data_IF_634227844386
#
_entry.id   IF_634227844386
#
_cell.length_a   1.000
_cell.length_b   1.000
_cell.length_c   1.000
_cell.angle_alpha   90.00
_cell.angle_beta   90.00
_cell.angle_gamma   90.00
#
_symmetry.space_group_name_H-M   'P 1'
#
loop_
_entity.id
_entity.type
_entity.pdbx_description
1 polymer ?
#
# COMPACT_ATOMS: atom_id res chain seq x y z
N UNK A 1 -6.53 -6.09 2.15
CA UNK A 1 -6.14 -5.02 1.03
C UNK A 1 -7.60 -4.96 0.37
N UNK A 2 -7.33 -3.65 0.13
CA UNK A 2 -9.04 -3.13 -1.29
C UNK A 2 -8.84 -3.01 -2.40
N UNK A 3 -9.50 -3.63 -3.19
CA UNK A 3 -9.33 -3.31 -4.54
C UNK A 3 -8.82 -1.83 -5.19
N UNK A 4 -8.02 -1.86 -6.08
CA UNK A 4 -7.41 -0.98 -6.75
C UNK A 4 -8.60 -0.24 -7.85
N UNK A 5 -8.89 0.98 -8.34
CA UNK A 5 -9.84 1.40 -8.78
C UNK A 5 -9.11 1.63 -10.25
N UNK A 6 -9.30 1.46 -11.12
CA UNK A 6 -8.68 1.22 -12.70
C UNK A 6 -9.07 2.69 -12.92
N UNK A 7 -8.58 3.26 -14.22
CA UNK A 7 -8.49 4.50 -14.92
C UNK A 7 -9.98 4.69 -15.59
N UNK A 8 -10.74 3.73 -15.74
CA UNK A 8 -12.21 3.94 -15.93
C UNK A 8 -13.23 4.37 -14.70
N UNK A 9 -12.31 4.63 -13.44
CA UNK A 9 -13.21 5.10 -12.21
C UNK A 9 -14.05 3.55 -11.81
N UNK A 10 -13.79 2.20 -12.51
CA UNK A 10 -13.91 1.01 -11.83
C UNK A 10 -13.32 0.38 -11.06
N UNK A 11 -13.81 -0.67 -9.42
CA UNK A 11 -12.76 -1.61 -8.99
C UNK A 11 -12.42 -2.50 -9.55
N UNK A 12 -11.26 -2.63 -9.77
CA UNK A 12 -10.30 -3.79 -10.23
C UNK A 12 -10.56 -4.99 -9.64
N UNK A 13 -11.16 -6.25 -10.58
CA UNK A 13 -11.44 -7.23 -9.67
C UNK A 13 -10.02 -8.11 -9.35
N UNK A 14 -9.71 -9.33 -8.82
CA UNK A 14 -8.40 -9.83 -8.61
C UNK A 14 -9.03 -11.11 -9.37
N UNK A 15 -7.76 -10.77 -10.18
CA UNK A 15 -7.89 -12.50 -11.33
C UNK A 15 -6.14 -13.17 -10.77
N UNK A 16 -6.19 -14.54 -11.67
CA UNK A 16 -5.16 -15.29 -11.45
C UNK A 16 -4.39 -15.11 -12.77
N UNK A 17 -3.35 -15.22 -13.56
CA UNK A 17 -2.66 -15.13 -14.00
C UNK A 17 -3.13 -16.95 -14.94
N UNK A 18 -2.99 -17.33 -15.97
CA UNK A 18 -3.20 -18.36 -16.23
C UNK A 18 -1.98 -18.92 -17.83
N UNK A 19 -1.51 -17.79 -18.09
CA UNK A 19 0.02 -17.91 -18.57
C UNK A 19 1.03 -18.63 -18.09
N UNK A 20 1.52 -19.81 -19.21
CA UNK A 20 2.67 -20.17 -19.59
C UNK A 20 3.82 -19.36 -18.02
N UNK A 21 3.83 -18.30 -18.79
CA UNK A 21 5.12 -16.92 -18.07
C UNK A 21 4.71 -16.97 -16.93
N UNK A 22 3.40 -17.04 -16.10
CA UNK A 22 3.42 -15.90 -15.02
C UNK A 22 1.88 -17.31 -14.02
N UNK A 23 1.73 -18.89 -13.86
CA UNK A 23 1.17 -19.27 -14.10
C UNK A 23 0.62 -19.21 -12.38
N UNK A 24 -0.58 -19.06 -11.90
CA UNK A 24 -1.33 -18.99 -10.69
C UNK A 24 -0.44 -17.68 -9.86
N UNK A 25 -0.12 -16.67 -10.59
CA UNK A 25 0.24 -15.09 -10.56
C UNK A 25 -1.19 -14.48 -10.18
N UNK A 26 -1.56 -13.37 -8.96
CA UNK A 26 -2.26 -12.49 -8.76
C UNK A 26 -2.52 -11.32 -8.97
N UNK A 27 -3.36 -10.41 -10.02
CA UNK A 27 -2.91 -9.67 -10.44
C UNK A 27 -4.40 -8.66 -10.32
N UNK A 28 -4.73 -7.49 -10.37
CA UNK A 28 -5.89 -7.15 -10.38
C UNK A 28 -5.65 -6.07 -11.91
N UNK A 29 -6.41 -5.76 -12.66
CA UNK A 29 -6.87 -5.25 -13.78
C UNK A 29 -8.23 -4.57 -14.33
N UNK A 30 -8.40 -4.09 -15.41
CA UNK A 30 -9.77 -3.16 -15.78
C UNK A 30 -11.05 -4.44 -15.88
N UNK A 31 -11.65 -4.09 -15.06
CA UNK A 31 -13.15 -5.16 -15.34
C UNK A 31 -13.61 -5.38 -16.82
N UNK A 32 -13.50 -4.32 -17.75
CA UNK A 32 -13.72 -4.20 -18.93
C UNK A 32 -12.36 -5.11 -20.29
N UNK A 33 -11.61 -5.66 -18.78
CA UNK A 33 -10.10 -6.14 -19.84
C UNK A 33 -10.74 -7.52 -20.25
N UNK A 34 -10.84 -7.69 -21.98
CA UNK A 34 -11.15 -8.74 -22.53
C UNK A 34 -12.73 -8.90 -22.79
N UNK A 35 -13.18 -7.73 -22.69
CA UNK A 35 -14.45 -7.62 -22.78
C UNK A 35 -15.49 -6.84 -24.22
N UNK A 36 -14.47 -6.56 -24.75
CA UNK A 36 -14.55 -6.22 -26.74
C UNK A 36 -15.03 -4.62 -26.14
N UNK A 37 -14.98 -4.03 -25.17
CA UNK A 37 -15.32 -2.72 -25.20
C UNK A 37 -13.96 -1.96 -24.98
N UNK A 38 -14.22 -0.17 -25.40
CA UNK A 38 -13.43 0.62 -24.62
C UNK A 38 -12.77 0.34 -23.20
N UNK A 39 -11.49 -0.68 -23.46
CA UNK A 39 -10.77 -0.94 -22.12
C UNK A 39 -9.51 -0.11 -21.80
N UNK A 40 -9.39 0.57 -20.52
CA UNK A 40 -8.16 0.92 -20.04
C UNK A 40 -7.52 0.04 -19.62
N UNK A 41 -6.02 0.26 -19.65
CA UNK A 41 -4.55 -0.65 -19.75
C UNK A 41 -4.30 -1.03 -18.15
N UNK A 42 -5.40 -0.95 -17.33
CA UNK A 42 -4.71 -0.84 -15.82
C UNK A 42 -4.71 -2.15 -15.71
N UNK A 43 -3.53 -2.45 -14.95
CA UNK A 43 -2.81 -3.27 -15.06
C UNK A 43 -1.98 -3.38 -13.65
N UNK A 44 -1.71 -4.44 -12.44
CA UNK A 44 -1.08 -4.52 -11.48
C UNK A 44 -1.03 -5.69 -10.91
N UNK A 45 0.12 -6.05 -9.89
CA UNK A 45 0.24 -7.38 -9.80
C UNK A 45 0.46 -7.59 -8.24
N UNK A 46 -0.66 -7.93 -7.78
CA UNK A 46 -0.47 -8.30 -6.18
C UNK A 46 0.85 -8.19 -5.39
N UNK A 47 1.58 -8.40 -5.46
CA UNK A 47 2.76 -8.09 -4.55
C UNK A 47 3.83 -7.51 -4.74
N UNK A 48 3.06 -5.97 -5.76
CA UNK A 48 3.87 -4.42 -5.99
C UNK A 48 3.12 -3.95 -4.74
N UNK A 49 1.69 -4.38 -4.65
CA UNK A 49 0.97 -3.60 -3.74
C UNK A 49 1.21 -3.97 -2.24
N UNK A 50 1.35 -5.21 -2.14
CA UNK A 50 2.17 -5.56 -0.91
C UNK A 50 3.41 -4.82 -0.60
N UNK A 51 4.23 -4.84 -1.22
CA UNK A 51 5.44 -4.51 -1.48
C UNK A 51 5.22 -3.02 -1.45
N UNK A 52 4.78 -1.96 -1.61
CA UNK A 52 4.47 -0.65 -1.40
C UNK A 52 3.45 -0.58 0.02
N UNK A 53 2.94 -1.41 0.28
CA UNK A 53 2.11 -1.23 1.64
C UNK A 53 3.08 -1.40 3.01
N UNK A 54 4.16 -2.61 2.64
CA UNK A 54 5.03 -2.85 3.62
C UNK A 54 6.16 -1.46 4.03
N UNK A 55 6.56 -0.94 2.38
CA UNK A 55 6.97 0.21 2.67
C UNK A 55 6.64 1.39 3.54
N UNK A 56 5.35 1.85 3.44
CA UNK A 56 4.60 2.57 3.45
C UNK A 56 4.73 2.53 4.93
N UNK A 57 4.19 1.34 5.51
CA UNK A 57 4.26 0.88 7.18
C UNK A 57 5.87 0.69 7.54
N UNK A 58 6.84 0.62 7.09
CA UNK A 58 7.90 0.93 7.49
C UNK A 58 8.33 2.10 7.46
N UNK A 59 7.83 3.21 6.05
CA UNK A 59 8.34 4.56 6.89
C UNK A 59 7.51 5.40 8.23
N UNK A 60 6.26 4.35 7.91
CA UNK A 60 5.31 5.42 9.27
C UNK A 60 6.13 4.75 10.71
N UNK A 61 6.48 3.46 10.82
CA UNK A 61 6.93 3.39 11.80
C UNK A 61 7.90 4.10 12.48
N UNK A 62 8.84 4.41 11.64
CA UNK A 62 9.95 5.03 11.86
C UNK A 62 10.10 6.23 12.17
N UNK A 63 8.69 7.24 11.86
CA UNK A 63 8.10 8.41 11.98
C UNK A 63 7.60 8.32 13.43
N UNK A 64 6.79 7.11 13.70
CA UNK A 64 6.20 7.18 15.22
C UNK A 64 7.18 6.92 16.45
N UNK A 65 8.87 6.15 15.92
CA UNK A 65 9.39 5.96 16.90
C UNK A 65 10.31 7.27 17.09
N UNK A 66 10.34 8.24 16.20
CA UNK A 66 11.07 9.42 16.55
C UNK A 66 10.00 10.62 17.24
N UNK A 67 8.40 10.31 16.99
CA UNK A 67 7.99 10.79 17.57
C UNK A 67 7.88 10.93 19.35
N UNK A 68 7.46 9.59 19.47
CA UNK A 68 7.91 9.10 20.89
C UNK A 68 9.46 8.97 21.59
N UNK A 69 10.18 9.22 20.70
CA UNK A 69 11.93 9.45 21.28
C UNK A 69 11.34 11.50 21.46
N UNK A 70 11.33 12.08 20.68
CA UNK A 70 10.92 13.32 21.15
C UNK A 70 9.79 13.72 22.16
N UNK A 71 8.67 13.04 22.34
CA UNK A 71 7.77 13.00 23.81
C UNK A 71 8.76 12.77 25.16
N UNK A 72 9.02 11.83 24.88
CA UNK A 72 10.04 11.47 26.04
C UNK A 72 11.04 12.14 26.54
N UNK A 73 11.89 12.64 25.52
CA UNK A 73 13.10 14.06 25.70
C UNK A 73 12.06 15.13 26.26
N UNK A 74 10.86 15.83 25.92
CA UNK A 74 10.02 16.48 26.68
C UNK A 74 9.85 16.54 27.57
N UNK A 75 9.16 15.21 28.16
CA UNK A 75 9.09 14.84 29.29
C UNK A 75 10.17 14.81 30.67
N UNK A 76 11.02 14.10 30.31
CA UNK A 76 12.16 14.39 30.94
C UNK A 76 12.97 16.07 31.40
N UNK A 77 12.77 16.54 30.11
CA UNK A 77 13.29 18.28 30.53
C UNK A 77 12.08 19.06 31.54
N UNK A 78 11.44 18.40 31.20
CA UNK A 78 10.25 19.10 31.88
C UNK A 78 10.27 18.79 33.60
N UNK A 79 10.22 17.13 33.51
CA UNK A 79 10.64 16.45 34.78
C UNK A 79 11.93 16.91 35.14
N UNK A 80 13.51 17.59 34.97
CA UNK A 80 13.91 18.26 35.97
C UNK A 80 13.66 19.82 35.83
N UNK A 81 13.01 20.80 34.84
CA UNK A 81 12.63 21.92 35.49
C UNK A 81 11.66 21.94 36.77
N UNK A 82 11.50 20.89 37.07
CA UNK A 82 10.35 21.06 38.49
C UNK A 82 11.40 20.71 39.81
N UNK A 83 12.14 19.82 39.35
CA UNK A 83 13.15 19.10 40.72
C UNK A 83 14.24 20.54 41.09
N UNK A 84 14.54 21.26 40.29
CA UNK A 84 15.50 22.57 40.40
C UNK A 84 14.73 24.05 40.69
#
# INVERSE_FOLDING_TARGET
>A
MESPTCWCSLKAPLKTSRTNKNPGRKFYACPKYNMGEAKCQFFIWVFILQLVEDKIRSRENVVRKKEDDILLHEYEVQKKKKIN
#
